data_IF_084254950345
#
_entry.id   IF_084254950345
#
_cell.length_a   1.000
_cell.length_b   1.000
_cell.length_c   1.000
_cell.angle_alpha   90.00
_cell.angle_beta   90.00
_cell.angle_gamma   90.00
#
_symmetry.space_group_name_H-M   'P 1'
#
loop_
_entity.id
_entity.type
_entity.pdbx_description
1 polymer ?
#
# COMPACT_ATOMS: atom_id res chain seq x y z
N UNK A 1 -8.87 17.22 -11.24
CA UNK A 1 -7.82 16.16 -11.87
C UNK A 1 -8.29 14.49 -11.18
N UNK A 2 -8.27 13.67 -12.12
CA UNK A 2 -8.21 12.40 -12.14
C UNK A 2 -6.77 11.22 -11.90
N UNK A 3 -7.14 10.65 -10.71
CA UNK A 3 -5.94 10.07 -10.07
C UNK A 3 -6.26 8.12 -10.04
N UNK A 4 -5.17 7.53 -10.94
CA UNK A 4 -5.57 6.49 -10.58
C UNK A 4 -4.46 5.41 -9.98
N UNK A 5 -5.05 4.34 -8.58
CA UNK A 5 -3.99 3.06 -8.31
C UNK A 5 -4.71 2.08 -8.28
N UNK A 6 -3.82 0.94 -8.50
CA UNK A 6 -3.62 -0.54 -8.46
C UNK A 6 -3.18 -1.17 -7.35
N UNK A 7 -4.27 -1.94 -6.97
CA UNK A 7 -3.31 -2.78 -5.76
C UNK A 7 -4.13 -4.62 -5.94
N UNK A 8 -3.16 -5.14 -5.80
CA UNK A 8 -2.99 -7.01 -6.09
C UNK A 8 -3.93 -7.22 -4.67
N UNK A 9 -5.31 -8.21 -4.99
CA UNK A 9 -5.71 -8.88 -3.97
C UNK A 9 -5.27 -10.37 -4.16
N UNK A 10 -4.94 -10.67 -2.82
CA UNK A 10 -4.63 -12.14 -2.88
C UNK A 10 -5.84 -12.76 -1.61
N UNK A 11 -5.83 -14.04 -2.40
CA UNK A 11 -6.70 -14.91 -1.52
C UNK A 11 -8.60 -14.42 -1.81
N UNK A 12 -9.51 -15.54 -1.92
CA UNK A 12 -10.48 -15.33 -1.91
C UNK A 12 -10.83 -14.77 -1.05
N UNK A 13 -11.11 -14.87 0.53
CA UNK A 13 -11.53 -14.52 1.34
C UNK A 13 -11.59 -12.88 1.44
N UNK A 14 -10.27 -12.32 1.30
CA UNK A 14 -9.92 -10.59 1.16
C UNK A 14 -10.92 -10.40 0.09
N UNK A 15 -11.10 -11.18 -1.40
CA UNK A 15 -11.53 -10.21 -2.31
C UNK A 15 -13.21 -10.47 -1.89
N UNK A 16 -13.56 -11.47 -0.92
CA UNK A 16 -15.23 -11.21 -0.78
C UNK A 16 -15.34 -9.78 0.32
N UNK A 17 -14.69 -9.72 0.80
CA UNK A 17 -14.47 -8.93 2.14
C UNK A 17 -14.51 -7.57 0.79
N UNK A 18 -13.60 -7.21 0.52
CA UNK A 18 -13.44 -6.53 -0.57
C UNK A 18 -14.66 -6.04 -1.20
N UNK A 19 -15.04 -6.73 -1.80
CA UNK A 19 -16.43 -6.94 -2.15
C UNK A 19 -17.70 -6.60 -1.54
N UNK A 20 -18.02 -6.76 -0.37
CA UNK A 20 -18.71 -6.12 0.91
C UNK A 20 -18.13 -4.83 1.25
N UNK A 21 -16.93 -4.47 0.72
CA UNK A 21 -16.31 -2.90 1.70
C UNK A 21 -17.33 -2.29 0.52
N UNK A 22 -16.95 -2.39 -0.70
CA UNK A 22 -16.93 -1.36 -2.19
C UNK A 22 -18.47 -1.02 -2.67
N UNK A 23 -19.18 -2.64 -1.91
CA UNK A 23 -20.65 -2.23 -2.18
C UNK A 23 -22.03 -1.59 -0.94
N UNK A 24 -20.91 -0.67 -0.05
CA UNK A 24 -21.58 0.01 1.18
C UNK A 24 -22.73 0.85 0.81
N UNK A 25 -23.69 0.58 0.88
CA UNK A 25 -24.70 0.94 0.89
C UNK A 25 -25.12 2.61 1.28
N UNK A 26 -24.20 3.00 2.02
CA UNK A 26 -24.43 4.42 2.52
C UNK A 26 -23.43 5.16 1.47
N UNK A 27 -22.01 4.81 1.44
CA UNK A 27 -21.49 5.09 0.25
C UNK A 27 -21.32 4.90 -1.25
N UNK A 28 -22.67 4.32 -1.98
CA UNK A 28 -22.86 4.02 -3.32
C UNK A 28 -24.82 4.22 -3.49
N UNK A 29 -25.12 5.28 -2.70
CA UNK A 29 -26.13 6.19 -2.67
C UNK A 29 -26.99 4.25 -2.80
N UNK A 30 -27.17 3.62 -1.75
CA UNK A 30 -28.18 2.76 -2.01
C UNK A 30 -28.07 1.51 -3.31
N UNK A 31 -26.46 1.16 -3.69
CA UNK A 31 -26.11 0.54 -4.90
C UNK A 31 -26.63 1.08 -6.38
N UNK A 32 -27.52 2.33 -6.13
CA UNK A 32 -27.54 3.19 -7.43
C UNK A 32 -26.12 3.09 -8.46
N UNK A 33 -25.06 3.34 -7.75
CA UNK A 33 -23.98 4.00 -8.17
C UNK A 33 -23.10 2.77 -8.26
N UNK A 34 -23.70 1.72 -8.53
CA UNK A 34 -22.92 -0.03 -8.69
C UNK A 34 -23.13 0.04 -10.57
N UNK A 35 -22.64 -0.16 -11.19
CA UNK A 35 -21.99 -1.19 -11.95
C UNK A 35 -21.70 -2.19 -12.62
N UNK A 36 -21.65 -2.95 -13.48
CA UNK A 36 -20.80 -4.74 -13.40
C UNK A 36 -20.48 -4.84 -15.09
N UNK A 37 -19.83 -5.68 -15.16
CA UNK A 37 -19.40 -6.28 -16.14
C UNK A 37 -19.42 -8.10 -16.00
N UNK A 38 -20.25 -8.80 -17.39
CA UNK A 38 -19.83 -9.97 -17.57
C UNK A 38 -20.53 -11.08 -16.26
N UNK A 39 -21.57 -10.25 -15.11
CA UNK A 39 -21.96 -10.92 -14.07
C UNK A 39 -23.23 -11.61 -14.55
N UNK A 40 -23.80 -12.52 -13.95
CA UNK A 40 -25.08 -13.29 -14.37
C UNK A 40 -25.33 -12.71 -12.97
N UNK A 41 -27.32 -12.06 -13.16
CA UNK A 41 -27.74 -11.80 -12.25
C UNK A 41 -28.99 -12.72 -12.33
N UNK A 42 -29.30 -13.58 -11.00
CA UNK A 42 -29.94 -14.95 -11.33
C UNK A 42 -31.12 -14.14 -9.91
N UNK A 43 -31.09 -13.03 -9.52
CA UNK A 43 -32.20 -13.15 -8.46
C UNK A 43 -32.68 -11.43 -8.67
N UNK A 44 -34.07 -11.66 -8.30
CA UNK A 44 -34.95 -10.23 -8.41
C UNK A 44 -34.87 -9.43 -6.98
N UNK A 45 -34.59 -8.31 -7.36
CA UNK A 45 -34.36 -7.32 -5.97
C UNK A 45 -33.43 -8.14 -4.83
N UNK A 46 -32.03 -8.47 -5.29
CA UNK A 46 -30.95 -8.84 -3.87
C UNK A 46 -31.19 -8.11 -2.65
N UNK A 47 -31.00 -8.06 -1.35
CA UNK A 47 -30.73 -7.45 -0.94
C UNK A 47 -29.05 -7.25 -0.81
N UNK A 48 -28.95 -6.38 0.16
CA UNK A 48 -27.43 -5.85 0.06
C UNK A 48 -26.46 -7.36 0.44
N UNK A 49 -26.61 -8.43 1.25
CA UNK A 49 -26.12 -9.66 1.52
C UNK A 49 -25.94 -10.14 0.35
N UNK A 50 -27.01 -10.26 -0.31
CA UNK A 50 -27.04 -11.42 -1.62
C UNK A 50 -26.50 -11.10 -2.81
N UNK A 51 -26.77 -9.80 -2.71
CA UNK A 51 -26.08 -9.07 -3.90
C UNK A 51 -24.14 -9.23 -3.97
N UNK A 52 -23.61 -9.01 -2.47
CA UNK A 52 -22.39 -9.33 -2.17
C UNK A 52 -21.92 -10.64 -2.85
N UNK A 53 -22.61 -11.85 -2.32
CA UNK A 53 -22.63 -13.18 -2.38
C UNK A 53 -22.79 -13.44 -3.98
N UNK A 54 -23.92 -12.99 -4.48
CA UNK A 54 -23.92 -13.32 -6.20
C UNK A 54 -22.78 -12.89 -6.65
N UNK A 55 -21.77 -11.29 -6.62
CA UNK A 55 -20.59 -10.79 -7.45
C UNK A 55 -19.72 -12.14 -6.67
N UNK A 56 -19.22 -12.30 -5.54
CA UNK A 56 -17.79 -13.16 -4.94
C UNK A 56 -18.31 -14.46 -5.83
N UNK A 57 -19.89 -15.27 -5.91
CA UNK A 57 -20.42 -16.92 -6.98
C UNK A 57 -19.65 -16.91 -7.97
N UNK A 58 -20.19 -15.46 -8.59
CA UNK A 58 -19.50 -15.16 -10.13
C UNK A 58 -18.18 -14.95 -10.52
N UNK A 59 -17.15 -14.73 -9.70
CA UNK A 59 -15.78 -14.91 -9.59
C UNK A 59 -15.53 -16.28 -9.39
N UNK A 60 -15.78 -16.61 -8.17
CA UNK A 60 -15.41 -17.62 -7.83
C UNK A 60 -15.64 -18.64 -8.87
N UNK A 61 -16.46 -18.80 -9.86
CA UNK A 61 -17.31 -19.83 -10.56
C UNK A 61 -15.97 -19.77 -11.70
N UNK A 62 -15.84 -18.43 -11.94
CA UNK A 62 -14.99 -17.90 -12.97
C UNK A 62 -13.37 -19.06 -12.52
N UNK A 63 -13.03 -18.50 -11.21
CA UNK A 63 -11.81 -19.58 -10.50
C UNK A 63 -11.37 -20.60 -11.16
N UNK A 64 -12.95 -21.60 -10.23
CA UNK A 64 -13.08 -22.58 -10.49
C UNK A 64 -12.88 -23.21 -12.02
N UNK A 65 -13.36 -22.51 -13.05
CA UNK A 65 -13.58 -22.92 -14.09
C UNK A 65 -11.52 -23.12 -15.04
N UNK A 66 -11.41 -22.00 -14.56
CA UNK A 66 -9.69 -21.83 -14.85
C UNK A 66 -9.07 -22.60 -14.11
N UNK A 67 -9.52 -23.59 -12.45
CA UNK A 67 -8.56 -24.74 -12.03
C UNK A 67 -8.76 -25.47 -12.43
N UNK A 68 -10.21 -25.62 -12.97
CA UNK A 68 -10.64 -27.37 -14.27
C UNK A 68 -9.64 -27.58 -15.06
N UNK A 69 -9.76 -26.91 -15.99
CA UNK A 69 -8.65 -26.65 -17.30
C UNK A 69 -7.46 -26.82 -17.28
N UNK A 70 -6.91 -26.03 -16.36
CA UNK A 70 -5.43 -26.03 -15.88
C UNK A 70 -4.94 -27.06 -15.17
N UNK A 71 -5.65 -28.19 -14.62
CA UNK A 71 -5.27 -29.50 -13.49
C UNK A 71 -4.10 -28.69 -11.96
N UNK A 72 -4.71 -27.22 -11.96
CA UNK A 72 -4.40 -26.58 -11.20
C UNK A 72 -5.37 -25.88 -9.59
N UNK A 73 -4.55 -26.48 -8.95
CA UNK A 73 -5.43 -25.98 -8.17
C UNK A 73 -4.49 -25.13 -7.22
N UNK A 74 -4.86 -23.82 -7.16
CA UNK A 74 -3.93 -22.55 -6.66
C UNK A 74 -4.53 -22.34 -5.11
N UNK A 75 -3.27 -23.46 -4.32
CA UNK A 75 -3.00 -23.43 -3.20
C UNK A 75 -2.38 -22.29 -2.15
N UNK A 76 -1.62 -21.12 -3.21
CA UNK A 76 -0.97 -20.38 -2.15
C UNK A 76 -1.84 -19.00 -1.97
N UNK A 77 -1.69 -18.70 -0.78
CA UNK A 77 -2.03 -17.48 -0.21
C UNK A 77 -1.27 -16.24 -0.99
N UNK A 78 -0.25 -16.08 -1.91
CA UNK A 78 0.38 -15.59 -2.73
C UNK A 78 -0.97 -14.97 -3.78
N UNK A 79 -1.41 -16.08 -4.50
CA UNK A 79 -1.87 -16.36 -5.39
C UNK A 79 -3.36 -14.52 -5.94
N UNK A 80 -2.98 -14.07 -6.90
CA UNK A 80 -3.99 -13.35 -7.06
C UNK A 80 -5.18 -12.87 -7.70
N UNK A 81 -6.48 -13.26 -7.33
CA UNK A 81 -7.76 -13.66 -7.48
C UNK A 81 -8.48 -11.92 -7.71
N UNK A 82 -8.20 -10.68 -7.83
CA UNK A 82 -8.88 -10.11 -8.30
C UNK A 82 -7.37 -8.83 -8.68
N UNK A 83 -8.04 -7.62 -9.40
CA UNK A 83 -7.18 -6.89 -8.85
C UNK A 83 -8.15 -5.22 -8.62
N UNK A 84 -7.80 -4.45 -8.08
CA UNK A 84 -8.48 -3.85 -7.44
C UNK A 84 -7.91 -2.34 -8.11
N UNK A 85 -8.68 -1.36 -8.53
CA UNK A 85 -8.46 0.23 -8.62
C UNK A 85 -8.82 1.10 -7.65
N UNK A 86 -8.50 1.79 -7.95
CA UNK A 86 -9.28 3.36 -7.35
C UNK A 86 -9.00 4.43 -8.29
N UNK A 87 -9.91 5.06 -8.57
CA UNK A 87 -9.96 5.91 -9.81
C UNK A 87 -11.01 7.75 -8.82
N UNK A 88 -9.87 8.34 -8.80
CA UNK A 88 -10.14 9.14 -7.65
C UNK A 88 -10.45 10.57 -8.77
N UNK A 89 -11.16 11.40 -8.47
CA UNK A 89 -11.49 12.58 -9.32
C UNK A 89 -11.22 13.92 -8.78
N UNK A 90 -11.11 15.04 -8.50
CA UNK A 90 -11.32 16.13 -8.44
C UNK A 90 -12.75 17.12 -7.76
N UNK A 91 -12.62 17.64 -6.58
CA UNK A 91 -13.96 18.19 -5.86
C UNK A 91 -14.49 19.45 -7.46
N UNK A 92 -13.52 19.90 -7.88
CA UNK A 92 -13.41 20.74 -8.82
C UNK A 92 -13.61 20.11 -10.28
N UNK A 93 -13.66 19.04 -10.76
CA UNK A 93 -14.22 18.63 -11.50
C UNK A 93 -15.80 18.67 -11.56
N UNK A 94 -16.39 19.10 -12.41
CA UNK A 94 -17.78 19.46 -12.67
C UNK A 94 -18.59 18.31 -12.84
N UNK A 95 -18.53 16.80 -12.20
CA UNK A 95 -18.93 15.60 -12.94
C UNK A 95 -20.23 15.20 -11.92
N UNK A 96 -20.41 14.50 -12.59
CA UNK A 96 -21.62 13.41 -11.14
C UNK A 96 -21.07 12.62 -11.26
N UNK A 97 -21.97 11.68 -9.87
CA UNK A 97 -21.44 10.67 -9.28
C UNK A 97 -21.71 9.51 -10.37
N UNK A 98 -22.70 9.38 -10.91
CA UNK A 98 -23.56 8.55 -12.44
C UNK A 98 -22.28 8.81 -13.23
N UNK A 99 -22.04 9.77 -13.39
CA UNK A 99 -21.24 9.99 -14.50
C UNK A 99 -19.66 10.09 -14.35
N UNK A 100 -18.89 9.74 -13.44
CA UNK A 100 -17.78 8.98 -12.58
C UNK A 100 -17.57 7.94 -12.46
N UNK A 101 -18.89 6.78 -12.15
CA UNK A 101 -19.47 5.51 -12.30
C UNK A 101 -19.18 5.27 -14.21
N UNK A 102 -19.90 5.44 -14.52
CA UNK A 102 -19.72 5.85 -15.94
C UNK A 102 -17.87 5.55 -16.66
N UNK A 103 -17.81 6.77 -16.58
CA UNK A 103 -16.02 6.76 -16.98
C UNK A 103 -15.61 5.54 -16.17
N UNK A 104 -15.46 5.20 -15.05
CA UNK A 104 -15.11 4.00 -14.38
C UNK A 104 -14.69 2.72 -15.69
N UNK A 105 -16.27 2.33 -15.62
CA UNK A 105 -17.13 1.00 -16.54
C UNK A 105 -16.62 1.25 -17.97
N UNK A 106 -16.33 2.42 -18.71
CA UNK A 106 -15.77 2.46 -20.05
C UNK A 106 -14.36 2.72 -19.61
N UNK A 107 -13.75 3.08 -18.60
CA UNK A 107 -12.32 2.46 -18.54
C UNK A 107 -12.03 1.22 -18.57
N UNK A 108 -12.72 0.63 -18.01
CA UNK A 108 -12.73 -0.81 -17.78
C UNK A 108 -12.68 -1.82 -19.08
N UNK A 109 -14.16 -1.28 -19.18
CA UNK A 109 -14.44 -1.99 -21.04
C UNK A 109 -13.11 -1.96 -21.61
N UNK A 110 -12.57 -1.09 -22.07
CA UNK A 110 -11.67 -0.87 -23.27
C UNK A 110 -10.35 -1.16 -22.52
N UNK A 111 -9.76 -1.06 -21.54
CA UNK A 111 -8.59 -1.26 -20.65
C UNK A 111 -8.82 -3.33 -20.86
N UNK A 112 -9.79 -3.64 -20.82
CA UNK A 112 -9.62 -4.94 -20.43
C UNK A 112 -10.41 -5.66 -22.12
N UNK A 113 -10.74 -4.97 -22.76
CA UNK A 113 -11.82 -5.67 -24.20
C UNK A 113 -12.61 -6.58 -24.01
N UNK A 114 -13.27 -6.36 -22.64
CA UNK A 114 -14.84 -6.71 -22.71
C UNK A 114 -14.26 -8.68 -22.04
N UNK A 115 -12.91 -9.00 -21.34
CA UNK A 115 -12.54 -10.28 -21.46
C UNK A 115 -12.65 -10.50 -19.92
N UNK A 116 -12.92 -9.65 -18.63
CA UNK A 116 -12.65 -9.51 -17.66
C UNK A 116 -14.20 -9.47 -17.19
N UNK A 117 -14.20 -10.20 -15.95
CA UNK A 117 -15.62 -9.52 -15.10
C UNK A 117 -15.14 -8.26 -14.20
N UNK A 118 -15.76 -7.82 -14.02
CA UNK A 118 -15.12 -6.32 -12.99
C UNK A 118 -16.59 -5.89 -12.34
N UNK A 119 -16.46 -5.24 -11.40
CA UNK A 119 -17.46 -4.17 -10.26
C UNK A 119 -16.73 -3.18 -10.51
N UNK A 120 -17.36 -1.96 -10.67
CA UNK A 120 -17.39 -0.70 -10.44
C UNK A 120 -18.36 0.26 -9.57
N UNK A 121 -17.71 0.77 -8.02
CA UNK A 121 -18.82 1.04 -7.27
C UNK A 121 -18.25 2.34 -6.84
N UNK A 122 -19.26 3.09 -7.33
CA UNK A 122 -18.82 4.74 -7.12
C UNK A 122 -19.18 5.11 -5.21
N UNK A 123 -18.23 5.91 -5.16
CA UNK A 123 -18.38 6.36 -3.02
C UNK A 123 -18.50 7.76 -3.33
N UNK A 124 -19.82 7.99 -2.46
CA UNK A 124 -19.76 10.02 -2.28
C UNK A 124 -19.35 10.09 -0.92
N UNK A 125 -18.65 9.27 0.23
CA UNK A 125 -18.65 9.51 1.50
C UNK A 125 -17.20 10.46 1.37
N UNK A 126 -16.89 10.77 0.71
CA UNK A 126 -15.82 11.86 0.84
C UNK A 126 -15.66 13.07 0.37
N UNK A 127 -14.66 14.29 0.36
CA UNK A 127 -14.83 15.45 -0.89
C UNK A 127 -14.74 15.25 -2.19
N UNK A 128 -13.92 14.16 -2.46
CA UNK A 128 -13.57 13.73 -3.84
C UNK A 128 -14.23 12.05 -4.01
N UNK A 129 -14.94 12.46 -5.21
CA UNK A 129 -15.62 11.17 -5.46
C UNK A 129 -14.57 10.20 -6.09
N UNK A 130 -15.16 9.27 -5.95
CA UNK A 130 -13.87 7.73 -6.48
C UNK A 130 -14.67 6.70 -6.36
N UNK A 131 -13.93 6.10 -7.68
CA UNK A 131 -14.23 4.53 -8.30
C UNK A 131 -13.62 3.41 -7.53
N UNK A 132 -14.41 2.43 -6.80
CA UNK A 132 -13.41 1.53 -6.47
C UNK A 132 -13.77 0.34 -7.50
N UNK A 133 -13.10 -0.18 -8.12
CA UNK A 133 -12.94 -0.60 -9.55
C UNK A 133 -12.35 -2.45 -9.02
N UNK A 134 -13.03 -3.23 -9.24
CA UNK A 134 -12.67 -4.54 -8.88
C UNK A 134 -12.90 -5.20 -10.56
N UNK A 135 -11.68 -5.61 -10.26
CA UNK A 135 -11.39 -7.18 -11.72
C UNK A 135 -10.91 -8.58 -11.17
N UNK A 136 -11.86 -9.48 -12.09
CA UNK A 136 -11.51 -10.80 -11.56
C UNK A 136 -10.21 -11.13 -12.11
N UNK A 137 -9.00 -11.77 -11.90
CA UNK A 137 -7.74 -11.86 -12.17
C UNK A 137 -7.95 -12.75 -13.61
N UNK A 138 -9.05 -13.73 -13.50
CA UNK A 138 -9.11 -14.41 -14.83
C UNK A 138 -10.14 -14.24 -16.07
N UNK A 139 -9.89 -14.36 -17.73
CA UNK A 139 -10.23 -13.98 -18.54
C UNK A 139 -11.74 -14.98 -18.88
N UNK A 140 -12.64 -14.53 -19.00
CA UNK A 140 -13.71 -15.20 -19.43
C UNK A 140 -13.92 -16.06 -20.29
N UNK A 141 -13.29 -15.79 -21.38
CA UNK A 141 -13.40 -16.67 -22.56
C UNK A 141 -11.89 -17.55 -22.59
N UNK A 142 -11.07 -17.33 -21.96
CA UNK A 142 -9.94 -18.30 -22.20
C UNK A 142 -8.89 -18.14 -20.62
N UNK A 143 -8.28 -19.19 -20.45
CA UNK A 143 -7.37 -19.57 -19.49
C UNK A 143 -6.36 -18.49 -19.43
N UNK A 144 -6.37 -17.74 -19.31
CA UNK A 144 -5.25 -16.84 -19.18
C UNK A 144 -5.68 -15.62 -18.16
N UNK A 145 -4.73 -15.17 -17.20
CA UNK A 145 -4.76 -14.44 -16.09
C UNK A 145 -4.40 -12.76 -16.39
N UNK A 146 -5.06 -11.95 -15.62
CA UNK A 146 -4.50 -10.72 -16.16
C UNK A 146 -3.55 -10.88 -15.61
N UNK A 147 -1.88 -10.16 -16.25
CA UNK A 147 -1.03 -10.12 -15.60
C UNK A 147 -0.68 -8.54 -15.58
N UNK A 148 -0.55 -7.81 -13.96
CA UNK A 148 -0.39 -6.85 -13.93
C UNK A 148 0.96 -6.06 -14.10
N UNK A 149 1.34 -5.50 -15.11
CA UNK A 149 2.56 -4.93 -15.29
C UNK A 149 2.79 -3.49 -15.46
N UNK A 150 3.95 -2.68 -15.57
CA UNK A 150 4.31 -0.88 -16.03
C UNK A 150 3.16 -0.86 -17.38
N UNK A 151 3.07 -1.78 -18.52
CA UNK A 151 2.44 -1.12 -20.02
C UNK A 151 0.33 -0.90 -19.08
N UNK A 152 0.58 -2.05 -18.58
CA UNK A 152 -1.26 -2.32 -18.86
C UNK A 152 -1.49 -1.13 -17.56
N UNK A 153 -0.83 -1.02 -16.75
CA UNK A 153 -0.48 0.54 -15.41
C UNK A 153 -1.15 1.69 -16.67
N UNK A 154 -0.09 1.76 -17.44
CA UNK A 154 0.32 2.95 -18.31
C UNK A 154 -1.01 3.27 -19.43
N UNK A 155 -1.61 1.79 -19.37
CA UNK A 155 -2.61 2.03 -20.26
C UNK A 155 -4.00 2.73 -19.83
N UNK A 156 -4.00 1.86 -18.68
CA UNK A 156 -4.90 2.62 -17.28
C UNK A 156 -5.26 4.08 -17.72
N UNK A 157 -3.86 4.34 -17.28
CA UNK A 157 -4.13 6.46 -16.84
C UNK A 157 -4.16 6.74 -18.25
N UNK A 158 -3.67 6.27 -19.32
CA UNK A 158 -3.97 6.44 -20.72
C UNK A 158 -5.56 6.96 -21.05
N UNK A 159 -5.94 5.50 -20.72
CA UNK A 159 -7.62 5.32 -21.64
C UNK A 159 -8.34 6.27 -19.90
N UNK A 160 -7.94 6.24 -18.85
CA UNK A 160 -8.60 6.96 -17.94
C UNK A 160 -8.60 8.29 -18.03
N UNK A 161 -7.56 8.64 -18.45
CA UNK A 161 -7.21 10.72 -18.72
C UNK A 161 -8.11 11.01 -19.77
N UNK A 162 -7.92 9.95 -21.29
CA UNK A 162 -9.07 10.39 -22.66
C UNK A 162 -10.44 10.31 -21.64
N UNK A 163 -10.82 9.58 -21.16
CA UNK A 163 -12.18 9.43 -21.36
C UNK A 163 -13.00 10.25 -20.31
N UNK A 164 -11.85 10.51 -19.00
CA UNK A 164 -12.27 11.59 -18.23
C UNK A 164 -12.05 12.91 -18.92
N UNK A 165 -11.64 13.36 -19.81
CA UNK A 165 -11.20 14.86 -20.22
C UNK A 165 -11.93 14.73 -21.42
N UNK A 166 -12.98 13.60 -21.77
CA UNK A 166 -14.03 13.84 -23.15
C UNK A 166 -15.56 14.02 -22.08
N UNK A 167 -15.24 13.84 -20.76
CA UNK A 167 -16.54 14.38 -19.77
C UNK A 167 -16.23 15.13 -19.46
N UNK A 168 -15.41 16.07 -19.44
CA UNK A 168 -15.04 18.13 -18.97
C UNK A 168 -14.25 17.78 -17.67
N UNK A 169 -13.71 16.39 -17.53
CA UNK A 169 -12.48 16.40 -15.81
C UNK A 169 -11.31 17.28 -16.67
N UNK A 170 -10.78 17.54 -15.32
CA UNK A 170 -9.41 17.93 -15.53
C UNK A 170 -8.48 16.56 -15.66
N UNK A 171 -7.66 16.85 -16.12
CA UNK A 171 -6.55 15.49 -16.81
C UNK A 171 -5.48 16.59 -16.20
N UNK A 172 -4.63 15.55 -15.51
CA UNK A 172 -2.85 16.11 -15.67
C UNK A 172 -2.28 16.28 -16.69
N UNK A 173 -1.95 17.16 -17.22
CA UNK A 173 -1.57 17.86 -18.65
C UNK A 173 0.11 17.08 -18.36
N UNK A 174 0.62 17.35 -17.55
CA UNK A 174 1.94 16.89 -17.15
C UNK A 174 2.21 15.61 -16.04
N UNK A 175 3.09 14.35 -16.85
CA UNK A 175 2.88 13.45 -16.37
C UNK A 175 4.49 13.71 -15.79
N UNK A 176 4.36 13.45 -14.39
CA UNK A 176 5.93 13.67 -14.03
C UNK A 176 6.68 12.41 -14.50
N UNK A 177 7.72 13.00 -15.08
CA UNK A 177 9.17 11.64 -15.90
C UNK A 177 9.57 10.68 -14.11
N UNK A 178 10.54 9.75 -14.61
CA UNK A 178 10.76 9.11 -13.34
C UNK A 178 11.59 10.02 -12.17
N UNK A 179 12.60 10.79 -13.53
CA UNK A 179 13.43 12.39 -12.17
C UNK A 179 12.18 13.16 -11.56
N UNK A 180 11.45 13.43 -11.99
CA UNK A 180 10.36 13.95 -11.47
C UNK A 180 9.74 13.43 -10.07
N UNK A 181 9.15 12.04 -10.42
CA UNK A 181 8.68 11.17 -9.06
C UNK A 181 10.06 10.95 -8.55
N UNK A 182 10.97 10.99 -8.51
CA UNK A 182 12.58 10.67 -7.70
C UNK A 182 12.45 12.05 -6.51
N UNK A 183 12.23 13.25 -7.39
CA UNK A 183 11.95 14.60 -6.78
C UNK A 183 11.54 14.89 -6.01
N UNK A 184 10.16 14.26 -6.47
CA UNK A 184 8.85 14.46 -5.42
C UNK A 184 9.14 13.45 -3.93
N UNK A 185 9.27 12.36 -4.40
CA UNK A 185 9.94 11.26 -3.40
C UNK A 185 10.81 11.90 -2.66
N UNK A 186 11.58 12.46 -2.76
CA UNK A 186 13.10 13.22 -2.22
C UNK A 186 12.36 14.65 -1.42
N UNK A 187 11.55 15.21 -1.63
CA UNK A 187 10.62 16.04 -1.07
C UNK A 187 9.41 16.20 -0.23
N UNK A 188 9.29 14.73 0.11
CA UNK A 188 8.05 14.04 1.05
C UNK A 188 8.32 13.69 2.41
N UNK A 189 7.67 14.52 3.35
CA UNK A 189 8.14 14.31 4.98
C UNK A 189 8.70 13.14 5.37
N UNK A 190 7.94 12.02 4.43
CA UNK A 190 8.33 10.86 5.50
C UNK A 190 9.70 10.56 4.49
N UNK A 191 10.79 11.07 3.71
CA UNK A 191 11.98 10.73 2.96
C UNK A 191 12.63 11.94 3.84
N UNK A 192 12.31 13.14 4.22
CA UNK A 192 13.11 13.87 5.23
C UNK A 192 13.23 13.51 6.20
N UNK A 193 12.37 12.94 7.37
CA UNK A 193 11.65 12.20 8.19
C UNK A 193 13.34 11.23 8.20
N UNK A 194 12.69 10.18 7.10
CA UNK A 194 14.20 8.98 6.91
C UNK A 194 15.42 9.47 7.45
N UNK A 195 15.99 10.77 6.56
CA UNK A 195 17.27 11.54 6.62
C UNK A 195 17.18 11.65 7.67
N UNK A 196 17.01 12.69 8.52
CA UNK A 196 16.85 13.12 10.09
C UNK A 196 17.03 11.89 10.55
N UNK A 197 16.38 10.73 10.83
CA UNK A 197 16.26 9.38 11.91
C UNK A 197 17.58 8.90 11.01
N UNK A 198 18.04 8.63 10.17
CA UNK A 198 19.25 8.17 9.84
C UNK A 198 20.43 8.83 10.07
N UNK A 199 20.44 9.98 10.22
CA UNK A 199 21.36 10.92 10.60
C UNK A 199 21.43 10.67 12.40
N UNK A 200 20.43 11.05 12.77
CA UNK A 200 20.57 10.42 14.00
C UNK A 200 20.75 9.20 14.69
N UNK A 201 20.60 7.89 14.06
CA UNK A 201 21.08 6.75 14.29
C UNK A 201 22.88 6.56 13.89
N UNK A 202 23.30 7.71 13.06
CA UNK A 202 24.78 7.85 12.99
C UNK A 202 25.51 8.57 14.28
N UNK A 203 24.73 9.50 14.39
CA UNK A 203 25.52 10.44 15.24
C UNK A 203 25.27 10.45 16.97
N UNK A 204 24.60 9.73 17.21
CA UNK A 204 23.81 9.28 18.86
C UNK A 204 25.08 8.01 18.91
N UNK A 205 25.28 8.83 20.21
CA UNK A 205 26.05 7.31 20.84
C UNK A 205 25.77 6.35 22.28
N UNK A 206 23.82 7.00 22.28
CA UNK A 206 23.15 6.37 23.11
C UNK A 206 21.68 6.56 22.89
N UNK A 207 21.16 5.36 23.21
CA UNK A 207 19.14 5.89 22.71
C UNK A 207 19.10 7.11 24.00
N UNK A 208 19.41 7.27 24.86
CA UNK A 208 18.58 8.63 25.41
C UNK A 208 19.68 9.84 24.91
N UNK A 209 21.12 9.75 24.22
CA UNK A 209 21.32 10.75 23.40
C UNK A 209 20.97 11.07 22.30
N UNK A 210 20.40 10.17 21.70
CA UNK A 210 19.04 9.90 20.12
C UNK A 210 17.90 10.48 20.70
N UNK A 211 17.29 10.26 21.49
CA UNK A 211 15.90 11.22 22.06
C UNK A 211 16.05 12.69 22.34
N UNK A 212 16.95 13.31 22.70
CA UNK A 212 17.76 14.44 22.72
C UNK A 212 18.21 15.06 21.59
N UNK A 213 18.95 14.10 20.66
CA UNK A 213 19.08 15.09 19.64
C UNK A 213 18.12 14.77 18.25
N UNK A 214 16.78 13.92 18.57
CA UNK A 214 15.90 14.16 18.33
C UNK A 214 15.44 15.29 18.34
N UNK A 215 15.11 15.85 19.12
CA UNK A 215 14.04 16.91 19.62
C UNK A 215 14.77 18.12 18.93
N UNK A 216 16.24 17.95 19.06
CA UNK A 216 17.02 19.19 18.16
C UNK A 216 16.66 19.36 17.07
N UNK A 217 16.86 18.04 16.47
CA UNK A 217 15.96 18.34 15.32
C UNK A 217 14.92 18.22 14.71
N UNK A 218 14.23 18.40 15.80
CA UNK A 218 12.38 19.16 15.23
C UNK A 218 11.91 17.47 15.32
N UNK A 219 12.14 16.58 15.59
CA UNK A 219 11.58 15.12 15.56
C UNK A 219 11.31 14.40 16.66
N UNK A 220 9.85 14.76 16.99
CA UNK A 220 9.04 14.07 17.98
C UNK A 220 8.56 13.26 17.90
N UNK A 221 9.18 11.97 18.60
CA UNK A 221 9.15 10.57 19.17
C UNK A 221 8.13 10.11 19.54
N UNK A 222 6.77 9.38 19.36
CA UNK A 222 6.04 8.25 20.42
C UNK A 222 6.08 6.94 20.39
N UNK A 223 6.57 6.52 21.41
CA UNK A 223 6.59 5.13 21.58
C UNK A 223 5.57 4.64 22.36
N UNK A 224 4.79 4.98 23.01
CA UNK A 224 3.21 4.70 23.65
C UNK A 224 2.28 4.06 23.45
N UNK A 225 2.20 3.89 22.21
CA UNK A 225 1.18 3.28 21.30
C UNK A 225 1.55 2.23 20.73
N UNK A 226 0.65 1.36 20.58
CA UNK A 226 1.50 -0.23 19.80
C UNK A 226 2.49 -0.03 18.65
N UNK A 227 2.31 0.87 17.53
CA UNK A 227 3.38 1.37 16.87
C UNK A 227 3.88 2.81 17.08
N UNK A 228 5.38 2.92 17.21
CA UNK A 228 5.81 4.58 17.56
C UNK A 228 5.46 5.17 15.72
N UNK A 229 5.42 6.30 16.71
CA UNK A 229 4.87 7.76 15.67
C UNK A 229 6.06 8.88 15.67
N UNK A 230 6.12 9.35 14.54
CA UNK A 230 7.31 10.29 14.43
C UNK A 230 6.19 11.58 13.80
N UNK A 231 6.87 12.89 13.93
CA UNK A 231 6.42 13.73 13.72
C UNK A 231 6.93 14.76 13.87
N UNK A 232 7.74 15.51 13.05
CA UNK A 232 8.58 16.67 12.49
C UNK A 232 7.57 18.02 12.91
N UNK A 233 8.32 18.77 14.02
CA UNK A 233 7.48 19.88 14.27
C UNK A 233 7.88 21.26 13.59
N UNK A 234 8.80 21.34 12.93
CA UNK A 234 9.44 22.18 12.19
C UNK A 234 8.74 21.87 10.61
N UNK A 235 7.40 21.43 10.46
CA UNK A 235 7.11 21.09 9.33
C UNK A 235 5.81 21.28 9.63
N UNK A 236 4.94 21.11 8.66
CA UNK A 236 3.43 21.25 8.25
C UNK A 236 2.72 19.93 8.29
N UNK A 237 2.96 19.24 9.11
CA UNK A 237 2.58 17.79 8.95
C UNK A 237 1.43 17.46 10.29
N UNK A 238 0.12 17.07 9.05
CA UNK A 238 -1.12 16.36 9.33
C UNK A 238 -1.33 15.99 10.68
N UNK A 239 -0.52 14.70 10.16
CA UNK A 239 -0.67 13.02 11.49
C UNK A 239 0.37 13.10 11.03
N UNK A 240 1.17 12.33 12.47
CA UNK A 240 2.13 11.34 12.55
C UNK A 240 2.44 10.19 11.66
N UNK A 241 3.91 9.92 11.47
CA UNK A 241 3.98 8.92 10.46
C UNK A 241 4.40 7.76 11.18
N UNK A 242 3.65 6.63 10.91
CA UNK A 242 4.30 5.08 12.09
C UNK A 242 5.29 4.81 11.41
N UNK A 243 6.39 3.86 11.92
CA UNK A 243 8.05 3.50 12.24
C UNK A 243 7.55 2.56 11.34
N UNK A 244 6.82 1.25 10.88
CA UNK A 244 6.02 0.66 9.83
C UNK A 244 6.19 1.52 8.50
N UNK A 245 6.21 2.42 8.54
CA UNK A 245 5.78 3.11 6.90
C UNK A 245 7.03 3.57 6.83
N UNK A 246 7.96 4.33 7.88
CA UNK A 246 9.14 4.35 7.28
C UNK A 246 10.32 3.39 6.58
N UNK A 247 10.13 2.54 7.65
CA UNK A 247 11.04 1.02 7.05
C UNK A 247 9.72 -0.53 7.09
N UNK A 248 10.20 -1.08 6.19
CA UNK A 248 9.34 -2.51 6.34
C UNK A 248 10.52 -3.39 6.82
N UNK A 249 11.22 -3.65 6.94
CA UNK A 249 12.17 -4.36 7.83
C UNK A 249 12.80 -4.37 8.92
N UNK A 250 13.00 -2.78 9.63
CA UNK A 250 13.65 -2.06 10.99
C UNK A 250 12.31 -1.66 11.69
N UNK A 251 11.18 -1.59 11.49
CA UNK A 251 10.06 -1.68 12.25
C UNK A 251 9.94 -0.01 12.95
N UNK A 252 11.21 0.51 13.18
CA UNK A 252 11.56 1.92 13.35
C UNK A 252 11.01 1.71 14.88
N UNK A 253 10.38 0.62 15.87
CA UNK A 253 10.19 0.66 17.28
C UNK A 253 10.69 1.10 18.30
N UNK A 254 10.59 1.37 19.69
CA UNK A 254 11.45 1.46 20.91
C UNK A 254 12.62 0.49 20.84
N UNK A 255 12.59 -0.69 20.69
CA UNK A 255 13.35 -2.13 20.44
C UNK A 255 14.37 -1.75 19.54
N UNK A 256 13.73 -1.81 18.34
CA UNK A 256 14.67 -1.74 17.29
C UNK A 256 15.73 -0.81 17.98
N UNK A 257 15.56 0.63 18.25
CA UNK A 257 15.99 1.55 18.82
C UNK A 257 16.92 1.65 20.17
N UNK A 258 16.53 0.83 20.84
CA UNK A 258 17.86 0.35 22.25
C UNK A 258 18.76 -0.74 21.93
N UNK A 259 18.11 -1.90 21.03
CA UNK A 259 18.84 -2.79 20.27
C UNK A 259 20.28 -2.44 19.81
N UNK A 260 19.73 -1.07 18.52
CA UNK A 260 20.82 -0.61 18.19
C UNK A 260 22.20 0.00 18.52
N UNK A 261 21.33 0.56 20.10
CA UNK A 261 22.57 1.41 20.14
C UNK A 261 23.34 0.51 21.36
N UNK A 262 22.71 -0.63 22.00
CA UNK A 262 22.93 -1.66 22.34
C UNK A 262 24.13 -2.36 21.77
N UNK A 263 24.15 -2.65 20.51
CA UNK A 263 24.99 -3.40 19.50
C UNK A 263 26.32 -1.99 19.18
N UNK A 264 26.12 -1.58 19.22
CA UNK A 264 26.75 -0.02 18.99
C UNK A 264 28.20 0.08 20.07
N UNK A 265 27.32 0.15 21.28
CA UNK A 265 28.13 -0.07 22.72
C UNK A 265 29.27 -1.23 22.94
N UNK A 266 28.48 -2.31 22.15
CA UNK A 266 28.77 -3.24 22.30
C UNK A 266 30.76 -3.71 21.44
N UNK A 267 30.38 -3.25 20.12
CA UNK A 267 31.09 -2.53 19.19
C UNK A 267 32.26 -1.96 19.00
N UNK A 268 31.71 -0.85 20.14
CA UNK A 268 32.90 0.02 20.74
C UNK A 268 33.62 -0.34 21.93
N UNK A 269 33.00 -0.89 22.66
CA UNK A 269 33.81 -1.98 23.48
C UNK A 269 35.00 -2.54 23.01
N UNK A 270 34.42 -3.72 22.26
CA UNK A 270 35.09 -4.53 21.47
C UNK A 270 36.26 -3.99 20.89
N UNK A 271 36.20 -2.97 20.30
CA UNK A 271 37.24 -2.15 18.84
C UNK A 271 38.43 -1.79 20.21
N UNK A 272 37.55 -0.97 21.31
CA UNK A 272 38.70 -0.33 22.22
C UNK A 272 39.41 -1.91 22.96
N UNK A 273 38.84 -3.59 22.95
CA UNK A 273 39.41 -4.17 23.85
C UNK A 273 40.48 -4.64 22.91
N UNK A 274 40.35 -4.82 21.41
CA UNK A 274 41.35 -5.37 20.54
C UNK A 274 42.47 -4.41 19.98
N UNK A 275 42.24 -3.25 20.05
CA UNK A 275 43.69 -2.40 20.37
C UNK A 275 44.77 -2.51 20.71
N UNK A 276 44.22 -3.23 22.94
CA UNK A 276 45.05 -3.33 23.83
C UNK A 276 45.43 -4.88 23.96
N UNK A 277 44.74 -5.73 23.54
CA UNK A 277 45.16 -7.09 23.62
C UNK A 277 46.46 -8.15 22.44
N UNK A 278 47.23 -8.60 23.35
CA UNK A 278 48.11 -9.62 22.51
C UNK A 278 48.13 -11.13 22.32
N UNK A 279 46.48 -11.65 23.16
CA UNK A 279 46.22 -12.73 23.08
C UNK A 279 44.71 -12.81 23.05
N UNK A 280 43.99 -14.33 22.59
CA UNK A 280 42.52 -14.67 22.98
C UNK A 280 42.32 -14.48 24.78
N UNK A 281 43.13 -14.88 25.50
CA UNK A 281 42.91 -15.34 26.81
C UNK A 281 42.93 -13.81 27.55
N UNK A 282 44.07 -12.86 27.26
CA UNK A 282 43.98 -11.46 27.51
C UNK A 282 42.48 -10.76 26.94
N UNK A 283 41.87 -10.80 26.10
CA UNK A 283 40.79 -10.51 25.44
C UNK A 283 39.75 -11.00 26.80
N UNK A 284 39.40 -12.42 26.67
CA UNK A 284 38.30 -12.69 26.93
C UNK A 284 38.53 -11.76 29.05
N UNK A 285 39.65 -12.05 29.29
CA UNK A 285 39.92 -11.50 30.59
C UNK A 285 39.52 -9.64 30.91
N UNK A 286 39.92 -9.23 30.13
CA UNK A 286 39.61 -7.63 29.63
C UNK A 286 38.07 -7.66 29.55
N UNK A 287 38.08 -8.29 28.49
CA UNK A 287 36.42 -8.30 28.19
C UNK A 287 35.05 -8.11 29.68
N UNK A 288 35.84 -9.03 30.61
CA UNK A 288 35.21 -9.00 31.96
C UNK A 288 35.20 -8.11 32.26
N UNK A 289 36.00 -7.33 32.57
CA UNK A 289 36.46 -5.84 33.22
C UNK A 289 35.50 -5.18 33.11
N UNK A 290 34.92 -5.02 31.51
CA UNK A 290 33.96 -4.36 30.60
C UNK A 290 32.63 -4.81 30.64
N UNK A 291 32.49 -5.41 31.42
CA UNK A 291 31.22 -6.03 31.37
C UNK A 291 30.41 -6.95 30.35
N UNK A 292 31.70 -7.87 29.48
CA UNK A 292 31.46 -8.55 28.21
C UNK A 292 31.59 -9.67 28.70
N UNK A 293 30.64 -10.51 28.13
CA UNK A 293 30.99 -11.89 27.84
C UNK A 293 30.98 -12.36 26.26
N UNK A 294 32.34 -13.04 26.31
CA UNK A 294 32.59 -13.83 24.85
C UNK A 294 32.54 -15.23 25.05
N UNK A 295 31.66 -15.50 24.09
CA UNK A 295 31.33 -17.02 23.51
C UNK A 295 32.23 -17.30 22.50
N UNK A 296 32.79 -18.39 22.28
CA UNK A 296 33.52 -19.22 21.40
C UNK A 296 32.81 -20.25 20.89
N UNK A 297 32.09 -20.61 20.33
CA UNK A 297 31.19 -21.16 19.47
C UNK A 297 32.24 -21.97 18.05
#
# INVERSE_FOLDING_TARGET
>A
MVVTKHFATHGKKYRRRLIKYILNLDKTDNLKLVSDFGMSNYLDFPSHAEMVEMYNVNFTNNDKLYESRNDRQEKHQQTIHAHHIIQSFSPEDNLTPEEINRIGYETMMELTGGRFKFIVATHTDKDHVHNHILINAIDRNSDKKLIWNYALERNLRMISDRISKMTGAKIIEKRYSYRDYKKYKESSHKFELKQRLYFLLQQSKSFDDFLEKAKQLHVQIDFSQKHSRFLMTDRTMIKPIRGRQLSKRDLYDEEFFRTHFAKQEIESRLEFLLNRVNSLEDLITKAKELNLTIDLK
#
